data_IF_346674486723
#
_entry.id   IF_346674486723
#
_cell.length_a   1.000
_cell.length_b   1.000
_cell.length_c   1.000
_cell.angle_alpha   90.00
_cell.angle_beta   90.00
_cell.angle_gamma   90.00
#
_symmetry.space_group_name_H-M   'P 1'
#
loop_
_entity.id
_entity.type
_entity.pdbx_description
1 polymer ?
#
# COMPACT_ATOMS: atom_id res chain seq x y z
N UNK A 1 -53.33 3.99 17.34
CA UNK A 1 -52.99 4.83 16.19
C UNK A 1 -51.59 4.62 16.03
N UNK A 2 -50.82 3.94 15.11
CA UNK A 2 -49.43 3.49 14.69
C UNK A 2 -49.01 3.01 13.41
N UNK A 3 -49.68 3.51 12.67
CA UNK A 3 -49.86 2.52 11.43
C UNK A 3 -48.98 3.53 10.22
N UNK A 4 -48.78 4.50 10.43
CA UNK A 4 -47.87 6.17 10.30
C UNK A 4 -46.27 5.47 9.48
N UNK A 5 -45.84 4.85 10.42
CA UNK A 5 -44.23 4.45 10.84
C UNK A 5 -43.80 3.25 9.75
N UNK A 6 -44.50 2.13 9.74
CA UNK A 6 -44.67 1.33 9.00
C UNK A 6 -44.38 1.59 7.07
N UNK A 7 -45.09 2.25 7.04
CA UNK A 7 -44.97 2.62 5.85
C UNK A 7 -43.20 3.27 5.12
N UNK A 8 -42.84 4.01 5.88
CA UNK A 8 -41.85 5.14 5.64
C UNK A 8 -40.24 4.04 5.66
N UNK A 9 -40.44 3.22 6.58
CA UNK A 9 -39.26 2.19 6.59
C UNK A 9 -39.25 1.05 5.66
N UNK A 10 -40.46 1.12 5.33
CA UNK A 10 -40.09 0.09 4.17
C UNK A 10 -40.25 0.75 2.48
N UNK A 11 -40.44 2.04 2.31
CA UNK A 11 -40.42 2.94 1.20
C UNK A 11 -38.53 2.88 1.64
N UNK A 12 -38.17 3.41 2.66
CA UNK A 12 -36.31 3.66 2.86
C UNK A 12 -35.70 2.22 2.38
N UNK A 13 -35.87 1.41 2.92
CA UNK A 13 -35.36 -0.05 2.84
C UNK A 13 -35.61 -0.63 1.09
N UNK A 14 -36.59 0.08 0.56
CA UNK A 14 -36.64 -0.05 -0.96
C UNK A 14 -35.49 0.42 -1.96
N UNK A 15 -35.54 2.00 -0.98
CA UNK A 15 -34.29 3.09 -1.87
C UNK A 15 -33.43 2.83 -1.46
N UNK A 16 -32.65 2.56 -0.51
CA UNK A 16 -31.18 1.64 0.11
C UNK A 16 -31.17 0.61 -0.96
N UNK A 17 -32.19 -0.82 -0.96
CA UNK A 17 -31.64 -1.77 -1.53
C UNK A 17 -31.43 -1.50 -3.43
N UNK A 18 -32.46 -0.79 -3.46
CA UNK A 18 -32.15 -0.39 -4.98
C UNK A 18 -30.48 0.48 -5.38
N UNK A 19 -30.72 1.48 -4.60
CA UNK A 19 -28.78 2.10 -4.60
C UNK A 19 -28.05 0.94 -4.65
N UNK A 20 -28.08 -0.18 -3.82
CA UNK A 20 -26.85 -1.19 -3.41
C UNK A 20 -27.16 -2.05 -4.53
N UNK A 21 -28.03 -1.73 -5.45
CA UNK A 21 -27.86 -3.11 -6.67
C UNK A 21 -27.54 -1.72 -7.78
N UNK A 22 -27.68 -0.48 -7.76
CA UNK A 22 -27.21 0.61 -8.73
C UNK A 22 -26.01 0.47 -8.36
N UNK A 23 -25.31 0.48 -7.17
CA UNK A 23 -24.06 0.68 -7.28
C UNK A 23 -22.96 -0.95 -7.22
N UNK A 24 -23.83 -2.17 -7.09
CA UNK A 24 -23.50 -3.38 -7.49
C UNK A 24 -23.31 -3.24 -9.01
N UNK A 25 -24.25 -2.95 -9.82
CA UNK A 25 -24.34 -2.93 -11.49
C UNK A 25 -23.31 -2.06 -12.37
N UNK A 26 -23.11 -1.09 -11.60
CA UNK A 26 -21.77 0.42 -12.09
C UNK A 26 -20.67 -0.76 -11.64
N UNK A 27 -20.26 -1.33 -10.76
CA UNK A 27 -19.28 -1.85 -10.33
C UNK A 27 -18.60 -2.83 -11.03
N UNK A 28 -20.16 -4.16 -11.69
CA UNK A 28 -19.65 -4.95 -12.20
C UNK A 28 -19.27 -4.47 -14.06
N UNK A 29 -19.99 -3.54 -14.12
CA UNK A 29 -19.52 -2.80 -15.52
C UNK A 29 -18.58 -2.33 -15.45
N UNK A 30 -18.05 -1.73 -15.08
CA UNK A 30 -16.32 -1.10 -14.54
C UNK A 30 -15.41 -2.27 -14.66
N UNK A 31 -16.15 -3.43 -14.04
CA UNK A 31 -15.16 -4.86 -13.73
C UNK A 31 -14.81 -5.67 -15.68
N UNK A 32 -15.92 -5.22 -15.86
CA UNK A 32 -16.10 -6.00 -17.23
C UNK A 32 -15.90 -5.17 -18.31
N UNK A 33 -15.96 -3.85 -18.52
CA UNK A 33 -15.22 -3.10 -19.63
C UNK A 33 -13.67 -2.03 -19.16
N UNK A 34 -13.22 -2.28 -19.28
CA UNK A 34 -11.86 -1.42 -19.25
C UNK A 34 -11.64 0.04 -20.00
N UNK A 35 -12.68 0.03 -20.62
CA UNK A 35 -12.53 1.64 -21.64
C UNK A 35 -13.86 2.35 -21.24
N UNK A 36 -14.93 1.81 -20.82
CA UNK A 36 -15.68 2.53 -19.49
C UNK A 36 -15.14 3.00 -18.10
N UNK A 37 -14.34 2.45 -17.58
CA UNK A 37 -13.37 2.64 -16.22
C UNK A 37 -12.80 3.90 -16.33
N UNK A 38 -11.86 4.03 -18.03
CA UNK A 38 -11.16 4.85 -18.08
C UNK A 38 -12.01 6.41 -18.78
N UNK A 39 -13.08 5.99 -19.44
CA UNK A 39 -13.77 7.30 -19.61
C UNK A 39 -14.63 8.05 -17.95
N UNK A 40 -14.77 7.01 -17.06
CA UNK A 40 -15.17 7.74 -15.97
C UNK A 40 -14.51 8.07 -15.26
N UNK A 41 -13.14 7.77 -15.54
CA UNK A 41 -11.98 8.02 -14.31
C UNK A 41 -11.73 9.62 -14.97
N UNK A 42 -12.09 10.05 -16.06
CA UNK A 42 -11.89 11.21 -16.90
C UNK A 42 -12.66 12.33 -16.42
N UNK A 43 -14.02 11.36 -17.11
CA UNK A 43 -15.05 12.46 -16.35
C UNK A 43 -15.12 13.22 -14.68
N UNK A 44 -15.00 12.04 -13.85
CA UNK A 44 -14.72 12.43 -12.55
C UNK A 44 -13.22 13.82 -12.48
N UNK A 45 -12.41 13.22 -13.29
CA UNK A 45 -10.98 14.36 -13.50
C UNK A 45 -11.66 15.55 -13.48
N UNK A 46 -12.31 15.75 -14.81
CA UNK A 46 -12.84 16.63 -14.92
C UNK A 46 -13.69 17.87 -14.43
N UNK A 47 -14.59 17.04 -13.70
CA UNK A 47 -15.87 17.20 -12.41
C UNK A 47 -15.62 17.97 -11.62
N UNK A 48 -13.86 18.02 -11.17
CA UNK A 48 -13.74 18.74 -10.07
C UNK A 48 -13.46 18.00 -9.05
N UNK A 49 -14.30 16.77 -9.05
CA UNK A 49 -14.09 15.71 -8.34
C UNK A 49 -12.41 15.24 -7.74
N UNK A 50 -11.45 16.09 -6.53
CA UNK A 50 -10.50 15.48 -5.95
C UNK A 50 -10.84 14.00 -5.63
N UNK A 51 -11.12 12.92 -6.15
CA UNK A 51 -10.77 11.75 -6.67
C UNK A 51 -9.57 11.09 -6.08
N UNK A 52 -9.97 11.24 -3.99
CA UNK A 52 -8.73 10.68 -3.55
C UNK A 52 -8.77 9.60 -3.91
N UNK A 53 -7.49 9.09 -4.26
CA UNK A 53 -7.16 8.26 -5.64
C UNK A 53 -7.80 7.30 -5.01
N UNK A 54 -9.27 6.68 -5.30
CA UNK A 54 -9.78 4.88 -4.77
C UNK A 54 -9.13 4.35 -5.85
N UNK A 55 -7.83 3.89 -5.55
CA UNK A 55 -7.18 3.16 -6.78
C UNK A 55 -7.87 1.79 -6.68
N UNK A 56 -8.31 1.49 -8.02
CA UNK A 56 -8.95 0.00 -8.38
C UNK A 56 -8.03 -1.02 -7.93
N UNK A 57 -7.60 -1.20 -6.35
CA UNK A 57 -6.19 -2.13 -5.98
C UNK A 57 -7.08 -3.23 -5.28
N UNK A 58 -8.66 -3.45 -5.38
CA UNK A 58 -9.08 -4.78 -4.99
C UNK A 58 -8.60 -6.02 -5.77
N UNK A 59 -7.23 -6.20 -5.75
CA UNK A 59 -6.67 -7.95 -6.36
C UNK A 59 -5.48 -7.62 -6.14
N UNK A 60 -4.71 -7.35 -6.12
CA UNK A 60 -2.81 -7.56 -5.38
C UNK A 60 -2.20 -6.84 -5.24
N UNK A 61 -2.64 -6.43 -3.61
CA UNK A 61 -2.41 -5.90 -2.31
C UNK A 61 -0.88 -6.74 -2.01
N UNK A 62 0.22 -6.45 -2.45
CA UNK A 62 1.71 -7.65 -2.57
C UNK A 62 1.62 -7.30 -0.98
N UNK A 63 2.75 -7.76 -0.19
CA UNK A 63 3.16 -8.27 0.70
C UNK A 63 3.73 -7.10 1.27
N UNK A 64 3.43 -7.18 2.74
CA UNK A 64 3.82 -5.82 3.63
C UNK A 64 5.31 -4.79 3.03
N UNK A 65 6.02 -5.65 2.70
CA UNK A 65 7.72 -5.08 2.38
C UNK A 65 7.27 -4.37 1.26
N UNK A 66 6.29 -5.11 -0.04
CA UNK A 66 5.79 -4.81 -1.12
C UNK A 66 5.51 -3.24 -1.07
N UNK A 67 4.44 -2.84 -0.33
CA UNK A 67 3.71 -1.82 0.03
C UNK A 67 4.49 -1.04 0.93
N UNK A 68 5.35 -1.31 1.74
CA UNK A 68 6.06 -0.42 2.20
C UNK A 68 7.18 0.01 0.73
N UNK A 69 7.91 -0.56 -0.07
CA UNK A 69 8.41 -0.32 -0.86
C UNK A 69 7.88 0.56 -1.93
N UNK A 70 6.79 0.19 -2.33
CA UNK A 70 6.20 1.33 -3.38
C UNK A 70 5.82 2.57 -2.64
N UNK A 71 5.49 2.28 -1.41
CA UNK A 71 5.30 4.27 -0.79
C UNK A 71 6.57 4.77 -0.86
N UNK A 72 7.63 4.23 -0.53
CA UNK A 72 8.64 4.83 -0.81
C UNK A 72 9.34 5.26 -2.51
N UNK A 73 8.74 4.46 -3.25
CA UNK A 73 9.02 4.56 -5.16
C UNK A 73 8.29 5.57 -5.58
N UNK A 74 7.31 5.73 -4.47
CA UNK A 74 5.96 6.72 -5.28
C UNK A 74 6.16 7.82 -4.77
N UNK A 75 6.87 8.23 -3.41
CA UNK A 75 7.12 9.52 -2.97
C UNK A 75 8.92 9.99 -3.46
N UNK A 76 8.89 9.43 -4.66
CA UNK A 76 10.64 9.55 -4.98
C UNK A 76 12.20 9.12 -4.34
N UNK A 77 11.56 8.08 -3.11
CA UNK A 77 12.33 7.67 -2.29
C UNK A 77 12.83 8.56 -1.03
N UNK A 78 12.42 9.59 -0.73
CA UNK A 78 12.38 10.69 0.42
C UNK A 78 12.48 9.84 1.43
N UNK A 79 12.91 10.35 2.69
CA UNK A 79 12.90 10.30 4.14
C UNK A 79 11.60 10.66 4.52
N UNK A 80 11.40 9.36 5.04
CA UNK A 80 10.05 9.04 5.61
C UNK A 80 9.99 8.25 7.36
N UNK A 81 9.58 9.40 8.18
CA UNK A 81 9.05 8.16 9.46
C UNK A 81 7.76 7.27 9.41
N UNK A 82 8.02 6.21 9.94
CA UNK A 82 7.14 5.31 10.38
C UNK A 82 5.86 5.70 10.67
N UNK A 83 5.56 7.01 11.53
CA UNK A 83 4.35 7.45 11.55
C UNK A 83 3.76 7.91 10.07
N UNK A 84 4.30 8.62 9.01
CA UNK A 84 4.31 8.36 7.96
C UNK A 84 3.72 7.38 6.84
N UNK A 85 4.40 6.62 6.35
CA UNK A 85 4.50 5.24 6.11
C UNK A 85 2.96 4.58 6.56
N UNK A 86 2.82 4.28 8.08
CA UNK A 86 1.66 3.97 8.69
C UNK A 86 0.25 4.39 7.92
N UNK A 87 0.27 5.87 7.90
CA UNK A 87 -0.79 6.86 7.46
C UNK A 87 -1.40 6.22 5.82
N UNK A 88 -0.18 6.34 5.30
CA UNK A 88 -0.09 5.96 3.87
C UNK A 88 -0.20 4.54 3.21
N UNK A 89 -0.24 3.33 4.03
CA UNK A 89 -0.14 1.68 3.56
C UNK A 89 -1.21 1.94 4.52
N UNK A 90 -1.64 2.03 5.57
CA UNK A 90 -2.64 1.49 6.22
C UNK A 90 -2.03 0.47 7.32
N UNK A 91 -0.82 -0.14 7.50
CA UNK A 91 0.15 -1.14 7.89
C UNK A 91 0.01 -0.66 9.43
N UNK A 92 0.13 -2.02 10.19
CA UNK A 92 0.46 -1.51 11.43
C UNK A 92 1.37 -1.27 11.56
N UNK A 93 1.78 -0.88 12.83
CA UNK A 93 3.27 -0.15 13.25
C UNK A 93 3.97 -1.41 13.18
N UNK A 94 3.63 -2.31 14.13
CA UNK A 94 4.59 -3.44 14.14
C UNK A 94 5.03 -3.95 13.11
N UNK A 95 3.74 -4.31 12.40
CA UNK A 95 4.15 -4.92 10.77
C UNK A 95 5.60 -4.09 10.10
N UNK A 96 5.14 -2.84 10.15
CA UNK A 96 6.16 -1.74 9.56
C UNK A 96 7.76 -2.13 10.25
N UNK A 97 7.62 -2.49 11.45
CA UNK A 97 8.73 -2.35 11.93
C UNK A 97 9.24 -3.69 12.11
N UNK A 98 8.75 -4.65 11.76
CA UNK A 98 9.24 -6.35 11.68
C UNK A 98 9.47 -6.48 10.09
N UNK A 99 9.18 -5.36 9.24
CA UNK A 99 10.00 -4.96 7.69
C UNK A 99 11.28 -4.48 7.97
N UNK A 100 11.02 -3.23 8.49
CA UNK A 100 12.28 -2.55 8.91
C UNK A 100 14.01 -3.14 8.91
N UNK A 101 13.18 -3.09 10.52
CA UNK A 101 14.12 -4.18 11.73
C UNK A 101 14.32 -5.39 11.33
N UNK A 102 13.69 -6.30 10.75
CA UNK A 102 13.62 -7.69 11.17
C UNK A 102 14.08 -8.61 9.70
N UNK A 103 12.85 -8.44 8.70
CA UNK A 103 12.75 -8.98 7.34
C UNK A 103 13.69 -8.32 6.28
N UNK A 104 13.58 -7.35 6.26
CA UNK A 104 14.12 -6.74 4.96
C UNK A 104 14.87 -5.40 5.22
N UNK A 105 15.54 -5.84 6.46
CA UNK A 105 16.59 -4.88 6.99
C UNK A 105 17.74 -4.23 5.73
N UNK A 106 18.09 -4.72 4.92
CA UNK A 106 18.98 -5.06 3.65
C UNK A 106 18.61 -4.27 2.81
N UNK A 107 17.38 -3.93 2.69
CA UNK A 107 16.53 -2.68 1.77
C UNK A 107 16.44 -1.32 1.83
N UNK A 108 16.64 -1.48 3.64
CA UNK A 108 16.38 0.20 3.46
C UNK A 108 17.52 0.37 4.51
N UNK A 109 17.62 2.14 4.16
CA UNK A 109 18.51 2.85 5.24
C UNK A 109 17.84 3.22 6.33
N UNK A 110 18.55 3.94 7.24
CA UNK A 110 17.68 4.94 8.56
C UNK A 110 18.77 6.00 8.86
N UNK A 111 18.16 6.85 9.13
CA UNK A 111 19.08 7.70 10.02
C UNK A 111 18.29 8.50 11.06
N UNK A 112 18.82 9.54 12.20
CA UNK A 112 18.12 10.38 12.70
C UNK A 112 17.32 11.28 12.10
N UNK A 113 16.69 11.81 12.97
CA UNK A 113 15.48 12.98 12.14
C UNK A 113 16.00 14.06 12.69
N UNK A 114 16.09 14.95 11.75
CA UNK A 114 17.17 16.39 12.31
C UNK A 114 16.64 17.30 13.20
N UNK A 115 15.56 17.56 12.96
CA UNK A 115 14.80 18.35 14.13
C UNK A 115 14.61 17.37 15.35
N UNK A 116 14.38 16.05 15.55
CA UNK A 116 13.94 14.93 16.86
C UNK A 116 15.30 13.49 16.77
N UNK A 117 15.73 14.30 17.67
CA UNK A 117 16.91 13.55 17.42
C UNK A 117 16.15 11.60 18.45
N UNK A 118 14.82 12.00 19.09
CA UNK A 118 13.96 10.28 19.53
C UNK A 118 13.73 9.67 18.45
N UNK A 119 14.28 10.32 16.88
CA UNK A 119 13.40 9.93 15.89
C UNK A 119 14.06 8.94 14.74
N UNK A 120 13.32 8.18 14.23
CA UNK A 120 14.47 7.54 13.43
C UNK A 120 13.32 7.75 11.64
N UNK A 121 14.23 8.18 11.00
CA UNK A 121 13.36 8.07 9.29
C UNK A 121 14.14 7.24 8.43
N UNK A 122 13.40 6.80 7.62
CA UNK A 122 13.94 5.77 6.67
C UNK A 122 13.43 6.33 5.02
N UNK A 123 14.49 5.15 4.31
CA UNK A 123 14.24 5.53 2.66
C UNK A 123 14.91 3.99 2.47
N UNK A 124 14.63 4.12 0.89
CA UNK A 124 15.16 2.92 0.42
C UNK A 124 16.99 3.23 0.19
N UNK A 125 18.01 1.58 -0.36
CA UNK A 125 18.91 1.72 -0.32
C UNK A 125 18.82 1.93 -2.17
N UNK A 126 19.80 2.61 -2.22
CA UNK A 126 20.48 2.61 -4.10
C UNK A 126 20.82 1.15 -4.52
N UNK A 127 19.86 0.54 -5.79
CA UNK A 127 19.79 -1.21 -6.13
C UNK A 127 21.66 -1.11 -5.84
N UNK A 128 22.28 -0.18 -6.46
CA UNK A 128 24.15 -1.06 -6.09
C UNK A 128 24.43 -1.34 -4.60
N UNK A 129 23.75 -0.72 -3.51
CA UNK A 129 24.11 -1.23 -2.16
C UNK A 129 23.53 -2.71 -1.77
N UNK A 130 21.89 -2.88 -2.48
CA UNK A 130 21.31 -4.14 -2.25
C UNK A 130 21.93 -5.13 -3.36
N UNK A 131 22.81 -4.99 -4.06
CA UNK A 131 23.38 -6.25 -4.92
C UNK A 131 24.69 -6.46 -4.06
N UNK A 132 25.27 -5.82 -3.76
CA UNK A 132 26.74 -6.10 -2.67
C UNK A 132 26.68 -6.92 -1.60
N UNK A 133 25.43 -7.06 -1.10
CA UNK A 133 24.84 -7.56 0.03
C UNK A 133 24.38 -9.22 -0.36
N UNK A 134 23.84 -9.23 -1.52
CA UNK A 134 23.99 -10.98 -2.28
C UNK A 134 24.94 -11.45 -2.94
N UNK A 135 26.34 -10.82 -3.48
CA UNK A 135 27.04 -11.61 -3.26
C UNK A 135 27.47 -12.75 -2.35
N UNK A 136 27.88 -14.18 -2.33
CA UNK A 136 27.63 -14.82 -1.74
C UNK A 136 29.50 -14.51 -1.01
N UNK A 137 29.92 -14.62 0.13
CA UNK A 137 31.27 -13.98 0.43
C UNK A 137 31.46 -15.36 0.08
N UNK A 138 32.41 -15.31 -0.95
CA UNK A 138 33.39 -16.36 -2.18
C UNK A 138 33.44 -17.51 -0.56
N UNK A 139 32.85 -18.88 -1.42
CA UNK A 139 33.48 -20.03 0.22
C UNK A 139 34.71 -19.88 -0.18
N UNK A 140 35.64 -19.59 1.22
CA UNK A 140 37.26 -19.46 1.26
C UNK A 140 36.35 -21.45 1.06
N UNK A 141 37.51 -21.31 0.09
CA UNK A 141 37.84 -23.10 -0.19
C UNK A 141 39.28 -23.09 1.07
N UNK A 142 38.23 -24.08 2.33
CA UNK A 142 39.53 -24.56 2.83
C UNK A 142 39.86 -25.63 2.28
N UNK A 143 41.42 -25.42 1.97
CA UNK A 143 42.09 -26.52 1.54
C UNK A 143 42.29 -27.53 2.38
N UNK A 144 41.50 -28.40 2.64
CA UNK A 144 41.90 -29.79 3.47
C UNK A 144 43.02 -30.33 3.16
N UNK A 145 44.20 -29.50 3.58
CA UNK A 145 45.12 -30.76 3.18
C UNK A 145 44.97 -31.56 3.87
N UNK A 146 44.31 -33.16 3.57
CA UNK A 146 45.18 -34.44 4.03
C UNK A 146 46.58 -34.45 4.52
N UNK A 147 46.91 -34.23 5.92
CA UNK A 147 48.13 -34.68 6.41
C UNK A 147 47.80 -36.57 6.63
N UNK A 148 48.56 -37.31 5.83
CA UNK A 148 49.09 -38.20 6.34
C UNK A 148 49.78 -38.44 7.59
#
# INVERSE_FOLDING_TARGET
MTSTDYSTLTELKNRYSARESLISAVLNHITSDPEFGEELAQALLEAGCKTGAVSAQGSRRGTQAEQIMAYFRSRGNEWAEVSQIRKATDIGRGAIANVLYKTHVHRFEHQQHPSHKSRKVWRLKPKSEQERLLTPIGGDELDFKDQD
#
